data_IF_420176989350
#
_entry.id   IF_420176989350
#
_cell.length_a   1.000
_cell.length_b   1.000
_cell.length_c   1.000
_cell.angle_alpha   90.00
_cell.angle_beta   90.00
_cell.angle_gamma   90.00
#
_symmetry.space_group_name_H-M   'P 1'
#
loop_
_entity.id
_entity.type
_entity.pdbx_description
1 polymer ?
#
# COMPACT_ATOMS: atom_id res chain seq x y z
N UNK A 1 -4.19 3.85 8.85
CA UNK A 1 -3.43 2.59 7.72
C UNK A 1 -4.96 2.01 7.03
N UNK A 2 -5.95 2.19 7.76
CA UNK A 2 -7.22 1.31 6.92
C UNK A 2 -7.56 2.16 6.15
N UNK A 3 -7.36 3.02 5.51
CA UNK A 3 -7.41 4.18 4.16
C UNK A 3 -6.65 3.24 3.09
N UNK A 4 -5.49 3.19 3.12
CA UNK A 4 -4.67 2.44 2.03
C UNK A 4 -5.46 1.14 2.06
N UNK A 5 -6.54 0.33 2.59
CA UNK A 5 -6.71 -0.96 2.19
C UNK A 5 -8.36 -0.60 1.96
N UNK A 6 -8.78 0.49 2.44
CA UNK A 6 -10.02 1.30 1.47
C UNK A 6 -9.75 1.44 -0.11
N UNK A 7 -8.72 2.08 -0.56
CA UNK A 7 -8.20 2.88 -1.36
C UNK A 7 -7.83 1.02 -2.69
N UNK A 8 -7.34 0.37 -1.86
CA UNK A 8 -6.95 -0.94 -2.46
C UNK A 8 -8.08 -1.42 -3.07
N UNK A 9 -8.85 -1.99 -1.66
CA UNK A 9 -10.71 -2.60 -2.15
C UNK A 9 -11.23 -1.80 -3.44
N UNK A 10 -11.31 -0.19 -3.17
CA UNK A 10 -12.18 0.89 -4.43
C UNK A 10 -11.67 0.05 -5.82
N UNK A 11 -10.03 -0.08 -5.70
CA UNK A 11 -9.56 -0.60 -7.11
C UNK A 11 -9.96 -1.37 -7.61
N UNK A 12 -9.93 -2.80 -6.28
CA UNK A 12 -9.83 -3.86 -7.02
C UNK A 12 -11.54 -4.68 -7.30
N UNK A 13 -12.57 -3.78 -6.59
CA UNK A 13 -13.83 -3.57 -7.23
C UNK A 13 -14.04 -2.92 -8.29
N UNK A 14 -13.23 -2.54 -9.10
CA UNK A 14 -13.81 -2.43 -10.39
C UNK A 14 -13.72 -3.16 -11.41
N UNK A 15 -12.53 -4.52 -11.42
CA UNK A 15 -12.65 -5.92 -11.78
C UNK A 15 -11.36 -6.51 -11.62
N UNK A 16 -11.32 -7.23 -13.24
CA UNK A 16 -9.97 -8.26 -12.95
C UNK A 16 -8.87 -6.81 -13.99
N UNK A 17 -7.53 -7.59 -13.36
CA UNK A 17 -6.10 -7.00 -14.36
C UNK A 17 -6.99 -7.21 -15.81
N UNK A 18 -6.79 -6.09 -16.37
CA UNK A 18 -6.53 -6.14 -17.87
C UNK A 18 -8.07 -5.55 -18.23
N UNK A 19 -9.23 -5.75 -17.67
CA UNK A 19 -10.71 -5.07 -18.02
C UNK A 19 -10.74 -3.74 -17.87
N UNK A 20 -11.46 -3.05 -19.14
CA UNK A 20 -11.70 -1.74 -19.36
C UNK A 20 -11.78 -0.64 -18.18
N UNK A 21 -12.64 -0.96 -17.44
CA UNK A 21 -12.88 -0.38 -15.67
C UNK A 21 -11.88 -0.36 -14.93
N UNK A 22 -11.14 -1.76 -14.67
CA UNK A 22 -9.84 -2.05 -13.93
C UNK A 22 -8.92 -0.45 -14.60
N UNK A 23 -8.51 -0.93 -15.76
CA UNK A 23 -7.43 -0.21 -16.53
C UNK A 23 -8.39 1.45 -16.37
N UNK A 24 -9.14 1.95 -16.45
CA UNK A 24 -9.69 3.11 -16.50
C UNK A 24 -9.37 4.12 -15.38
N UNK A 25 -9.36 2.68 -14.22
CA UNK A 25 -9.68 3.37 -12.39
C UNK A 25 -7.80 3.18 -12.16
N UNK A 26 -6.67 3.12 -12.89
CA UNK A 26 -5.27 3.36 -12.50
C UNK A 26 -4.80 4.46 -12.05
N UNK A 27 -5.01 5.76 -12.84
CA UNK A 27 -4.79 6.77 -12.43
C UNK A 27 -5.18 7.53 -11.05
N UNK A 28 -6.50 6.70 -11.12
CA UNK A 28 -7.33 7.39 -10.00
C UNK A 28 -6.48 6.64 -8.97
N UNK A 29 -6.25 5.34 -8.72
CA UNK A 29 -5.87 4.66 -7.74
C UNK A 29 -4.28 5.15 -7.38
N UNK A 30 -3.33 5.43 -8.32
CA UNK A 30 -2.01 6.11 -8.16
C UNK A 30 -2.39 7.41 -7.87
N UNK A 31 -3.32 8.00 -7.35
CA UNK A 31 -3.24 9.55 -7.15
C UNK A 31 -3.82 9.20 -5.69
N UNK A 32 -4.70 8.73 -5.71
CA UNK A 32 -5.56 8.08 -4.32
C UNK A 32 -4.09 7.56 -2.89
N UNK A 33 -3.18 6.68 -3.60
CA UNK A 33 -1.67 6.23 -2.90
C UNK A 33 -0.68 7.74 -2.35
N UNK A 34 -0.81 8.26 -3.67
CA UNK A 34 0.49 9.30 -3.46
C UNK A 34 -0.22 10.47 -2.54
N UNK A 35 -1.30 10.47 -2.50
CA UNK A 35 -1.88 11.46 -1.89
C UNK A 35 -1.83 10.80 -0.17
N UNK A 36 -2.23 9.68 -0.07
CA UNK A 36 -2.37 8.75 1.12
C UNK A 36 -0.44 8.84 1.38
N UNK A 37 0.07 8.89 0.98
CA UNK A 37 1.35 8.56 1.18
C UNK A 37 1.93 10.10 1.74
N UNK A 38 1.99 10.85 1.17
CA UNK A 38 1.72 11.99 1.42
C UNK A 38 1.91 12.56 2.86
N UNK A 39 0.65 12.56 2.99
CA UNK A 39 -0.05 12.53 4.10
C UNK A 39 0.69 11.74 5.63
N UNK A 40 1.13 10.49 5.08
CA UNK A 40 1.59 9.54 6.54
C UNK A 40 2.74 9.55 6.88
N UNK A 41 3.59 9.17 5.78
CA UNK A 41 4.88 9.48 5.85
C UNK A 41 5.54 10.27 6.81
N UNK A 42 5.41 11.88 7.08
CA UNK A 42 5.74 12.47 8.17
C UNK A 42 5.39 12.15 9.64
N UNK A 43 3.97 11.92 9.32
CA UNK A 43 3.58 11.12 10.76
C UNK A 43 4.46 9.79 10.99
N UNK A 44 4.63 8.53 10.13
CA UNK A 44 5.98 7.75 10.67
C UNK A 44 7.15 8.51 10.94
N UNK A 45 7.67 9.18 10.13
CA UNK A 45 8.98 10.09 10.45
C UNK A 45 9.01 10.68 11.50
N UNK A 46 7.96 11.43 11.78
CA UNK A 46 7.93 12.23 13.55
C UNK A 46 8.13 11.47 14.48
N UNK A 47 7.97 10.03 14.46
CA UNK A 47 7.27 9.39 15.21
C UNK A 47 8.79 8.30 16.12
N UNK A 48 9.24 9.25 17.07
CA UNK A 48 10.34 8.71 18.02
C UNK A 48 9.89 7.50 19.48
N UNK A 49 8.83 7.20 19.02
CA UNK A 49 8.30 6.32 20.37
C UNK A 49 8.73 5.08 20.07
N UNK A 50 8.06 4.39 19.11
CA UNK A 50 7.52 2.88 18.53
C UNK A 50 8.98 2.31 18.68
N UNK A 51 9.18 1.14 18.85
CA UNK A 51 10.37 0.07 18.25
C UNK A 51 10.66 0.43 16.94
N UNK A 52 12.04 0.61 16.88
CA UNK A 52 12.26 0.93 15.68
C UNK A 52 12.08 -0.02 14.45
N UNK A 53 11.88 -0.98 14.62
CA UNK A 53 11.62 -2.46 14.29
C UNK A 53 10.78 -1.77 13.75
N UNK A 54 9.52 -1.80 14.16
CA UNK A 54 8.08 -1.69 14.12
C UNK A 54 7.79 0.20 13.20
N UNK A 55 8.79 1.12 13.32
CA UNK A 55 8.65 2.18 12.54
C UNK A 55 9.54 1.62 11.14
N UNK A 56 10.75 0.75 11.15
CA UNK A 56 10.81 0.51 9.46
C UNK A 56 9.85 -0.70 8.93
N UNK A 57 9.21 -1.31 9.59
CA UNK A 57 8.04 -1.89 9.14
C UNK A 57 6.84 -1.41 8.25
N UNK A 58 6.54 0.47 9.20
CA UNK A 58 5.45 0.55 8.51
C UNK A 58 6.03 1.36 7.20
N UNK A 59 7.40 2.35 7.58
CA UNK A 59 7.79 2.75 6.11
C UNK A 59 7.87 1.84 5.13
N UNK A 60 8.39 0.25 5.51
CA UNK A 60 8.40 -0.06 4.46
C UNK A 60 7.06 -0.29 3.71
N UNK A 61 5.91 -0.63 4.54
CA UNK A 61 4.59 -0.58 3.94
C UNK A 61 3.74 0.20 3.45
N UNK A 62 4.46 1.82 3.33
CA UNK A 62 4.07 2.94 2.63
C UNK A 62 5.29 3.09 1.71
N UNK A 63 5.98 2.51 1.29
CA UNK A 63 7.55 2.00 0.49
C UNK A 63 6.58 1.44 -0.89
N UNK A 64 6.63 0.29 -0.39
CA UNK A 64 5.99 -0.67 -1.07
C UNK A 64 4.40 -0.98 -1.58
N UNK A 65 3.93 -0.07 -1.21
CA UNK A 65 2.53 0.40 -1.26
C UNK A 65 2.83 1.61 -2.78
N UNK A 66 3.48 2.70 -2.46
CA UNK A 66 3.52 3.28 -3.52
C UNK A 66 4.83 2.53 -4.70
N UNK A 67 5.42 1.53 -4.59
CA UNK A 67 6.14 1.08 -5.61
C UNK A 67 4.92 -0.03 -6.32
N UNK A 68 4.31 -0.60 -5.83
CA UNK A 68 3.03 -0.85 -6.52
C UNK A 68 1.93 -0.01 -7.17
N UNK A 69 1.64 0.96 -6.91
CA UNK A 69 1.11 1.98 -7.55
C UNK A 69 1.76 2.29 -9.07
N UNK A 70 3.03 2.34 -8.38
CA UNK A 70 4.12 2.89 -9.81
C UNK A 70 4.22 2.12 -11.14
N UNK A 71 4.47 0.47 -10.29
CA UNK A 71 4.55 -0.41 -11.35
C UNK A 71 3.03 -0.62 -11.96
N UNK A 72 1.60 -0.18 -11.92
CA UNK A 72 0.44 -1.25 -12.44
C UNK A 72 0.48 0.04 -13.83
N UNK A 73 0.01 -0.61 -15.02
CA UNK A 73 0.19 0.06 -16.54
C UNK A 73 -1.54 -0.51 -16.61
N UNK A 74 -2.00 -0.05 -17.94
CA UNK A 74 -2.93 -0.79 -18.25
C UNK A 74 -2.53 -1.60 -19.47
N UNK A 75 -3.78 -3.03 -19.29
CA UNK A 75 -3.32 -4.05 -19.62
C UNK A 75 -3.28 -5.33 -19.19
N UNK A 76 -2.78 -6.20 -19.07
CA UNK A 76 -2.46 -7.61 -18.98
C UNK A 76 -1.37 -7.24 -17.47
N UNK A 77 -1.35 -8.22 -16.67
CA UNK A 77 -0.13 -7.94 -15.69
C UNK A 77 1.33 -8.57 -15.69
N UNK A 78 2.05 -7.57 -15.66
CA UNK A 78 3.50 -7.92 -15.83
C UNK A 78 4.30 -8.59 -14.72
N UNK A 79 5.27 -8.95 -14.85
CA UNK A 79 5.94 -9.73 -13.56
C UNK A 79 6.43 -8.94 -12.88
N UNK A 80 6.88 -7.38 -13.17
CA UNK A 80 6.73 -6.29 -12.66
C UNK A 80 5.83 -5.58 -11.20
N UNK A 81 4.39 -6.14 -11.82
CA UNK A 81 3.57 -5.74 -11.09
C UNK A 81 3.14 -6.87 -10.03
N UNK A 82 3.60 -7.74 -10.56
CA UNK A 82 3.17 -9.20 -9.73
C UNK A 82 3.80 -9.33 -8.38
N UNK A 83 5.09 -8.73 -9.00
CA UNK A 83 6.59 -8.80 -7.73
C UNK A 83 6.09 -7.29 -6.77
N UNK A 84 5.30 -6.34 -7.33
CA UNK A 84 5.81 -5.11 -6.71
C UNK A 84 4.33 -5.47 -5.73
N UNK A 85 2.95 -6.36 -6.08
CA UNK A 85 2.40 -6.73 -5.49
C UNK A 85 2.12 -7.71 -4.40
N UNK A 86 3.56 -8.61 -4.61
CA UNK A 86 3.37 -9.81 -3.52
C UNK A 86 4.51 -9.04 -2.67
N UNK A 87 5.25 -8.03 -2.69
CA UNK A 87 6.53 -6.92 -2.22
C UNK A 87 5.46 -6.13 -0.64
N UNK A 88 4.49 -5.83 -1.38
CA UNK A 88 3.39 -4.26 -0.36
C UNK A 88 2.65 -5.88 0.07
N UNK A 89 2.34 -6.94 -0.02
CA UNK A 89 1.67 -7.92 0.69
C UNK A 89 2.62 -8.36 2.17
N UNK A 90 4.15 -8.77 1.48
CA UNK A 90 4.36 -9.28 2.57
C UNK A 90 4.84 -7.78 3.50
N UNK A 91 4.95 -6.39 3.33
CA UNK A 91 4.83 -5.14 4.21
C UNK A 91 3.83 -5.24 4.79
N UNK A 92 2.39 -5.70 4.47
CA UNK A 92 1.37 -5.33 5.07
C UNK A 92 1.45 -6.33 6.07
N UNK A 93 2.12 -7.71 6.00
CA UNK A 93 2.10 -9.23 7.16
C UNK A 93 2.79 -8.63 7.91
N UNK A 94 4.21 -7.97 7.91
CA UNK A 94 4.72 -7.42 8.78
C UNK A 94 4.09 -6.17 9.59
N UNK A 95 3.36 -5.31 9.18
CA UNK A 95 2.48 -4.12 10.05
C UNK A 95 1.40 -4.89 10.84
N UNK A 96 0.50 -5.68 10.18
CA UNK A 96 0.10 -6.94 10.96
C UNK A 96 0.71 -7.27 11.90
N UNK A 97 1.80 -7.88 11.92
CA UNK A 97 2.24 -8.76 13.23
C UNK A 97 2.76 -8.22 14.03
N UNK A 98 3.53 -6.98 13.91
CA UNK A 98 4.43 -6.03 14.76
C UNK A 98 3.29 -4.61 15.33
N UNK A 99 2.33 -3.93 14.81
CA UNK A 99 1.09 -3.22 14.95
C UNK A 99 0.69 -3.20 16.95
N UNK A 100 -0.20 -4.67 16.96
CA UNK A 100 -0.23 -5.22 18.10
C UNK A 100 0.17 -5.42 19.05
N UNK A 101 1.87 -5.35 19.28
CA UNK A 101 2.88 -5.39 20.27
C UNK A 101 2.81 -4.18 20.85
N UNK A 102 2.53 -3.33 20.13
CA UNK A 102 2.04 -1.78 20.99
C UNK A 102 0.70 -1.17 20.90
N UNK A 103 -0.28 -2.38 21.33
CA UNK A 103 -1.37 -1.99 21.22
C UNK A 103 -2.32 -1.08 20.50
N UNK A 104 -1.74 -1.42 18.96
CA UNK A 104 -2.50 -1.24 18.53
C UNK A 104 -2.91 -1.93 17.28
N UNK A 105 -4.16 -2.15 17.24
CA UNK A 105 -4.87 -3.04 16.16
C UNK A 105 -4.30 -2.51 14.39
N UNK A 106 -3.98 -3.40 13.64
CA UNK A 106 -3.93 -3.82 12.39
C UNK A 106 -5.02 -4.05 11.35
N UNK A 107 -6.00 -3.14 10.96
CA UNK A 107 -7.12 -3.60 9.98
C UNK A 107 -6.62 -2.32 8.82
#
# INVERSE_FOLDING_TARGET
MAESAEIGKKFVNLGHTATPERDAGIPQFQADVEDWAKRIEPIVDADVGPPRFLTRTLQRYIDDTRLYAASIRPGPETEYDRAAWADRVVAYGGAFAECPKVGVQWW
#
